data_IF_446057526614
#
_entry.id   IF_446057526614
#
_cell.length_a   1.000
_cell.length_b   1.000
_cell.length_c   1.000
_cell.angle_alpha   90.00
_cell.angle_beta   90.00
_cell.angle_gamma   90.00
#
_symmetry.space_group_name_H-M   'P 1'
#
loop_
_entity.id
_entity.type
_entity.pdbx_description
1 polymer ?
#
# COMPACT_ATOMS: atom_id res chain seq x y z
N UNK A 1 16.16 -0.15 -3.72
CA UNK A 1 16.04 0.46 -2.59
C UNK A 1 17.13 1.68 -2.55
N UNK A 2 16.39 2.50 -1.50
CA UNK A 2 17.29 3.87 -1.45
C UNK A 2 18.14 3.86 0.31
N UNK A 3 18.87 4.56 0.41
CA UNK A 3 18.80 5.16 1.76
C UNK A 3 19.15 5.96 1.85
N UNK A 4 17.93 6.01 2.98
CA UNK A 4 17.70 7.81 3.19
C UNK A 4 18.56 8.28 4.65
N UNK A 5 19.26 7.97 5.21
CA UNK A 5 20.43 8.52 5.84
C UNK A 5 21.91 8.05 5.58
N UNK A 6 22.62 8.92 5.73
CA UNK A 6 24.59 8.71 6.00
C UNK A 6 24.82 7.57 6.72
N UNK A 7 24.22 7.10 8.05
CA UNK A 7 24.18 6.56 8.89
C UNK A 7 25.09 5.23 8.61
N UNK A 8 26.15 4.40 8.93
CA UNK A 8 26.66 3.40 8.95
C UNK A 8 26.10 2.31 9.61
N UNK A 9 25.71 1.02 9.34
CA UNK A 9 24.86 -0.18 9.82
C UNK A 9 25.85 -0.32 11.34
N UNK A 10 24.90 -0.14 12.50
CA UNK A 10 25.78 -0.02 13.87
C UNK A 10 25.92 -1.85 14.12
N UNK A 11 26.80 -2.42 14.38
CA UNK A 11 27.56 -3.48 14.55
C UNK A 11 26.99 -4.05 16.09
N UNK A 12 26.66 -2.99 16.99
CA UNK A 12 26.32 -3.36 18.10
C UNK A 12 24.79 -3.66 18.29
N UNK A 13 24.00 -3.24 17.04
CA UNK A 13 22.27 -3.40 17.16
C UNK A 13 22.15 -5.34 17.40
N UNK A 14 21.18 -5.35 17.75
CA UNK A 14 20.71 -6.38 18.02
C UNK A 14 19.66 -7.32 17.04
N UNK A 15 19.11 -6.24 16.08
CA UNK A 15 17.96 -6.53 15.09
C UNK A 15 18.04 -6.43 14.11
N UNK A 16 17.50 -6.69 13.05
CA UNK A 16 17.13 -5.61 11.58
C UNK A 16 15.32 -5.63 11.79
N UNK A 17 15.20 -4.24 11.69
CA UNK A 17 13.35 -4.16 12.09
C UNK A 17 13.30 -3.34 10.33
N UNK A 18 12.06 -4.28 9.79
CA UNK A 18 11.36 -4.01 9.40
C UNK A 18 9.76 -3.07 9.80
N UNK A 19 9.96 -1.50 9.09
CA UNK A 19 8.68 -1.03 9.31
C UNK A 19 8.11 -1.25 8.42
N UNK A 20 6.97 -2.30 8.60
CA UNK A 20 5.80 -2.10 7.94
C UNK A 20 4.69 -0.86 7.76
N UNK A 21 4.07 -0.92 6.89
CA UNK A 21 3.36 0.84 6.47
C UNK A 21 2.45 -0.10 5.20
N UNK A 22 2.72 0.09 3.71
CA UNK A 22 2.00 -0.44 2.66
C UNK A 22 1.85 -1.40 1.96
N UNK A 23 2.84 -2.26 2.55
CA UNK A 23 3.12 -3.68 1.85
C UNK A 23 2.73 -5.09 3.44
N UNK A 24 1.52 -5.01 3.42
CA UNK A 24 0.49 -5.75 4.56
C UNK A 24 0.84 -7.06 4.78
N UNK A 25 1.83 -7.74 3.94
CA UNK A 25 2.07 -9.10 3.58
C UNK A 25 3.22 -9.55 4.24
N UNK A 26 3.34 -11.16 4.07
CA UNK A 26 4.66 -11.77 4.89
C UNK A 26 5.54 -12.68 3.42
N UNK A 27 4.51 -12.33 2.62
CA UNK A 27 5.18 -13.14 1.55
C UNK A 27 5.07 -12.62 0.11
N UNK A 28 5.71 -12.61 -0.96
CA UNK A 28 6.11 -11.81 -2.16
C UNK A 28 6.29 -10.25 -1.69
N UNK A 29 7.23 -10.06 -0.71
CA UNK A 29 7.06 -8.61 -0.31
C UNK A 29 8.71 -8.03 -0.51
N UNK A 30 9.19 -7.31 -1.46
CA UNK A 30 10.32 -6.85 -1.73
C UNK A 30 11.34 -6.17 -0.79
N UNK A 31 10.41 -5.39 0.20
CA UNK A 31 10.76 -4.49 1.07
C UNK A 31 11.51 -5.93 2.57
N UNK A 32 10.17 -6.98 2.95
CA UNK A 32 10.49 -7.77 3.83
C UNK A 32 12.37 -8.71 3.17
N UNK A 33 11.63 -9.11 2.13
CA UNK A 33 13.14 -10.19 1.45
C UNK A 33 14.17 -8.90 1.62
N UNK A 34 14.25 -7.65 1.11
CA UNK A 34 15.73 -6.84 1.60
C UNK A 34 16.04 -6.96 2.92
N UNK A 35 14.79 -6.68 4.02
CA UNK A 35 15.33 -6.96 5.36
C UNK A 35 15.18 -8.28 5.64
N UNK A 36 15.12 -9.38 5.07
CA UNK A 36 16.14 -10.63 5.84
C UNK A 36 17.16 -11.01 4.91
N UNK A 37 17.37 -10.29 3.87
CA UNK A 37 18.79 -10.93 2.74
C UNK A 37 19.84 -10.24 4.01
N UNK A 38 19.40 -8.79 4.80
CA UNK A 38 20.07 -7.74 5.51
C UNK A 38 20.58 -8.41 6.96
N UNK A 39 19.64 -8.76 7.60
CA UNK A 39 19.09 -9.88 8.96
C UNK A 39 20.18 -10.98 8.73
N UNK A 40 20.06 -11.73 7.56
CA UNK A 40 21.39 -12.68 6.90
C UNK A 40 22.59 -12.27 7.14
N UNK A 41 22.75 -11.25 6.65
CA UNK A 41 24.07 -10.69 6.39
C UNK A 41 25.20 -10.44 7.42
N UNK A 42 23.87 -9.88 8.57
CA UNK A 42 24.39 -9.28 9.40
C UNK A 42 23.91 -10.39 10.73
N UNK A 43 24.02 -11.60 10.60
CA UNK A 43 23.77 -12.85 11.48
C UNK A 43 22.80 -12.35 12.97
N UNK A 44 21.96 -11.05 12.43
CA UNK A 44 20.88 -10.86 13.39
C UNK A 44 19.18 -11.30 12.82
N UNK A 45 18.53 -11.31 14.03
CA UNK A 45 17.04 -11.53 13.94
C UNK A 45 16.54 -10.47 13.58
N UNK A 46 15.50 -10.51 12.70
CA UNK A 46 14.45 -9.69 11.66
C UNK A 46 13.18 -9.34 13.07
N UNK A 47 12.73 -8.71 13.40
CA UNK A 47 11.26 -8.02 13.42
C UNK A 47 10.29 -7.30 12.92
N UNK A 48 9.51 -7.41 12.48
CA UNK A 48 8.68 -6.52 11.76
C UNK A 48 7.59 -5.63 12.88
N UNK A 49 7.47 -4.06 12.31
CA UNK A 49 6.90 -3.11 13.64
C UNK A 49 5.68 -2.79 12.74
N UNK A 50 4.68 -2.78 12.78
CA UNK A 50 3.36 -2.10 12.74
C UNK A 50 2.76 -0.98 13.44
N UNK A 51 2.70 0.47 13.51
CA UNK A 51 1.58 1.33 14.02
C UNK A 51 0.18 1.10 13.68
N UNK A 52 -0.51 0.75 14.40
CA UNK A 52 -1.76 1.07 14.12
C UNK A 52 -2.20 2.48 14.59
N UNK A 53 -2.86 3.64 14.11
CA UNK A 53 -3.61 5.10 14.64
C UNK A 53 -4.84 4.79 15.41
N UNK A 54 -4.67 5.36 16.44
CA UNK A 54 -5.83 5.19 17.12
C UNK A 54 -7.30 5.84 16.55
N UNK A 55 -6.54 7.25 16.00
CA UNK A 55 -8.07 8.09 15.54
C UNK A 55 -7.42 8.41 14.16
N UNK A 56 -7.22 7.56 12.98
CA UNK A 56 -7.04 8.14 11.39
C UNK A 56 -8.20 9.33 11.04
N UNK A 57 -7.30 10.04 10.12
CA UNK A 57 -8.15 11.05 9.48
C UNK A 57 -9.18 9.90 8.31
N UNK A 58 -9.76 9.84 8.04
CA UNK A 58 -10.78 9.54 7.22
C UNK A 58 -10.81 8.38 7.23
N UNK A 59 -10.80 7.32 7.66
CA UNK A 59 -10.20 5.83 7.95
C UNK A 59 -11.71 6.01 9.02
N UNK A 60 -12.45 4.94 8.76
CA UNK A 60 -13.85 4.36 9.40
C UNK A 60 -13.12 3.13 9.92
N UNK A 61 -14.39 2.57 10.49
CA UNK A 61 -14.54 0.55 10.97
C UNK A 61 -14.11 -0.13 9.83
N UNK A 62 -14.57 0.13 8.93
CA UNK A 62 -14.83 -0.78 7.03
C UNK A 62 -13.43 -1.04 6.87
N UNK A 63 -12.71 0.24 7.02
CA UNK A 63 -11.38 -0.28 6.26
C UNK A 63 -10.25 -0.93 7.57
N UNK A 64 -10.61 -0.03 8.88
CA UNK A 64 -9.83 -1.13 9.62
C UNK A 64 -10.14 -2.36 10.03
N UNK A 65 -11.49 -2.83 9.89
CA UNK A 65 -11.77 -4.06 9.95
C UNK A 65 -11.50 -5.15 8.82
N UNK A 66 -11.39 -4.41 7.88
CA UNK A 66 -10.59 -5.44 6.41
C UNK A 66 -8.62 -5.45 6.51
N UNK A 67 -8.05 -3.87 7.54
CA UNK A 67 -6.68 -4.03 7.22
C UNK A 67 -6.69 -4.68 8.66
N UNK A 68 -7.40 -5.15 9.53
CA UNK A 68 -7.06 -5.81 11.06
C UNK A 68 -7.02 -7.55 10.81
N UNK A 69 -7.55 -7.79 9.83
CA UNK A 69 -7.96 -9.18 9.09
C UNK A 69 -6.93 -9.50 8.53
N UNK A 70 -6.15 -8.65 7.68
CA UNK A 70 -5.15 -8.78 6.70
C UNK A 70 -3.99 -9.07 7.71
N UNK A 71 -3.82 -8.07 8.49
CA UNK A 71 -2.13 -7.89 9.48
C UNK A 71 -2.57 -9.06 10.60
N UNK A 72 -3.96 -9.85 10.92
CA UNK A 72 -3.89 -11.02 11.51
C UNK A 72 -3.09 -12.19 10.78
N UNK A 73 -3.24 -12.07 9.70
CA UNK A 73 -2.54 -13.44 8.76
C UNK A 73 -1.47 -12.94 9.03
N UNK A 74 -1.01 -11.69 8.56
CA UNK A 74 0.25 -11.59 8.38
C UNK A 74 0.99 -11.78 9.29
N UNK A 75 0.71 -11.25 10.86
CA UNK A 75 1.66 -11.31 11.81
C UNK A 75 1.64 -13.42 12.01
N UNK A 76 0.42 -13.64 12.29
CA UNK A 76 0.91 -15.55 11.61
C UNK A 76 1.49 -16.33 10.79
N UNK A 77 1.55 -15.76 9.76
CA UNK A 77 2.82 -16.03 8.96
C UNK A 77 4.42 -15.56 9.14
N UNK A 78 4.25 -14.13 9.31
CA UNK A 78 5.75 -14.07 10.14
C UNK A 78 6.14 -14.68 11.14
N UNK A 79 5.45 -15.09 12.08
CA UNK A 79 5.71 -15.85 13.56
C UNK A 79 6.42 -17.35 12.84
N UNK A 80 5.22 -18.17 12.08
CA UNK A 80 5.59 -19.26 11.09
C UNK A 80 6.76 -18.97 10.37
N UNK A 81 7.62 -18.10 9.73
CA UNK A 81 8.57 -17.28 9.12
C UNK A 81 9.84 -17.79 10.28
N UNK A 82 9.78 -17.36 11.30
CA UNK A 82 10.26 -17.43 12.91
C UNK A 82 10.66 -15.82 12.73
N UNK A 83 10.15 -14.85 12.12
CA UNK A 83 10.25 -13.02 12.25
C UNK A 83 9.14 -12.51 13.43
N UNK A 84 9.80 -11.79 14.16
CA UNK A 84 9.16 -11.00 15.39
C UNK A 84 8.19 -10.20 14.41
N UNK A 85 6.74 -10.16 14.93
CA UNK A 85 6.07 -8.98 14.93
C UNK A 85 5.95 -8.74 15.98
N UNK A 86 5.34 -6.97 15.60
CA UNK A 86 5.31 -6.05 16.87
C UNK A 86 4.30 -4.84 16.31
N UNK A 87 3.28 -4.89 16.84
CA UNK A 87 2.05 -4.50 16.39
C UNK A 87 2.16 -2.75 17.86
N UNK A 88 1.59 -1.97 17.61
CA UNK A 88 1.41 -0.73 18.83
C UNK A 88 0.35 0.45 18.04
N UNK A 89 -0.55 0.21 19.21
CA UNK A 89 -1.57 1.30 19.00
C UNK A 89 -1.02 2.95 19.55
N UNK A 90 -1.07 3.88 18.28
CA UNK A 90 -0.31 5.06 17.73
C UNK A 90 -1.39 6.25 18.11
N UNK A 91 -1.33 7.15 19.16
CA UNK A 91 -1.57 8.21 19.38
C UNK A 91 -1.69 8.97 18.67
N UNK A 92 -2.37 9.74 17.91
CA UNK A 92 -2.59 11.21 16.83
C UNK A 92 -1.90 10.81 15.61
N UNK A 93 -1.82 11.44 14.72
CA UNK A 93 -1.65 11.48 13.13
C UNK A 93 -0.48 10.24 13.01
N UNK A 94 0.19 9.84 13.29
CA UNK A 94 1.76 9.46 12.60
C UNK A 94 2.01 8.14 13.88
N UNK A 95 2.67 7.33 13.83
CA UNK A 95 3.13 6.17 14.37
C UNK A 95 4.62 6.06 14.27
N UNK A 96 5.39 7.74 13.90
CA UNK A 96 6.91 7.72 14.50
C UNK A 96 7.19 7.75 15.80
N UNK A 97 6.29 8.39 16.55
CA UNK A 97 6.72 8.55 17.92
C UNK A 97 7.27 6.95 18.53
N UNK A 98 5.69 6.54 18.36
CA UNK A 98 5.71 4.96 18.34
C UNK A 98 7.20 3.68 18.30
N UNK A 99 7.21 4.29 16.85
CA UNK A 99 7.98 3.84 16.29
C UNK A 99 9.05 3.83 16.87
N UNK A 100 9.74 5.26 17.21
CA UNK A 100 10.73 5.46 17.69
C UNK A 100 11.72 5.03 19.37
N UNK A 101 10.04 4.94 20.06
CA UNK A 101 10.19 4.05 21.34
C UNK A 101 10.39 2.61 21.01
N UNK A 102 10.28 1.82 20.11
CA UNK A 102 10.33 0.49 19.90
C UNK A 102 12.02 0.62 19.25
N UNK A 103 12.14 1.43 18.73
CA UNK A 103 13.72 1.17 18.18
C UNK A 103 14.62 1.59 19.43
N UNK A 104 14.32 1.94 20.40
CA UNK A 104 15.10 2.55 21.18
C UNK A 104 14.75 1.23 22.37
N UNK A 105 14.27 0.34 22.41
CA UNK A 105 14.18 -0.78 23.39
C UNK A 105 14.80 -2.08 22.18
N UNK A 106 14.65 -2.15 21.06
CA UNK A 106 15.30 -3.50 20.38
C UNK A 106 16.58 -2.97 20.01
N UNK A 107 16.89 -1.55 19.59
CA UNK A 107 18.33 -1.45 19.40
C UNK A 107 18.61 -1.46 18.00
N UNK A 108 17.86 -1.71 16.57
CA UNK A 108 17.95 -1.96 15.49
C UNK A 108 19.76 -1.80 14.54
N UNK A 109 19.80 -2.76 14.13
CA UNK A 109 21.30 -2.36 13.45
C UNK A 109 21.12 -1.99 12.43
N UNK A 110 19.91 -1.84 12.08
CA UNK A 110 19.16 -1.35 10.72
C UNK A 110 17.90 -1.82 10.07
N UNK A 111 17.10 -0.10 9.63
CA UNK A 111 15.66 -0.17 9.45
C UNK A 111 15.32 0.11 8.10
N UNK A 112 14.52 -0.84 7.72
CA UNK A 112 14.31 -1.16 6.12
C UNK A 112 12.67 -0.73 6.30
N UNK A 113 11.78 -0.04 5.58
CA UNK A 113 11.17 0.09 5.47
C UNK A 113 10.38 0.69 4.20
N UNK A 114 9.29 0.45 3.94
CA UNK A 114 8.21 0.60 2.91
C UNK A 114 8.49 2.30 2.19
N UNK A 115 8.92 2.25 1.03
CA UNK A 115 8.85 3.63 0.24
C UNK A 115 7.37 3.96 0.46
N UNK A 116 7.50 5.24 0.43
CA UNK A 116 6.10 6.22 0.41
C UNK A 116 6.22 7.21 -0.98
N UNK A 117 5.48 7.61 -1.63
CA UNK A 117 5.49 7.87 -2.43
C UNK A 117 5.28 9.14 -2.55
N UNK A 118 3.96 9.99 -1.04
CA UNK A 118 4.14 10.72 -0.59
C UNK A 118 4.86 12.04 -0.13
N UNK A 119 5.45 10.98 0.25
CA UNK A 119 6.84 11.58 1.19
C UNK A 119 8.01 11.94 0.48
N UNK A 120 7.95 13.61 0.52
CA UNK A 120 9.34 14.08 0.30
C UNK A 120 10.52 13.47 1.09
N UNK A 121 11.51 13.84 0.51
CA UNK A 121 12.69 13.63 1.15
C UNK A 121 13.36 14.27 2.27
N UNK A 122 12.43 15.45 2.37
CA UNK A 122 12.48 16.17 3.76
C UNK A 122 11.53 15.90 4.68
N UNK A 123 10.96 14.83 4.72
CA UNK A 123 9.97 14.29 5.91
C UNK A 123 10.95 12.85 5.78
N UNK A 124 11.47 12.49 4.81
CA UNK A 124 12.50 11.48 5.49
C UNK A 124 13.29 12.08 6.03
N UNK A 125 13.98 12.94 5.77
CA UNK A 125 15.50 13.44 6.42
C UNK A 125 14.66 13.81 8.30
N UNK A 126 13.46 14.44 8.44
CA UNK A 126 13.37 15.06 9.99
C UNK A 126 12.75 13.49 10.50
N UNK A 127 12.41 12.23 10.24
CA UNK A 127 12.27 10.84 10.61
C UNK A 127 13.46 10.47 11.12
N UNK A 128 14.70 10.18 10.17
CA UNK A 128 15.85 10.00 10.30
C UNK A 128 16.66 10.54 12.08
N UNK A 129 16.05 12.10 12.39
CA UNK A 129 16.57 12.60 13.32
C UNK A 129 15.73 12.27 14.61
N UNK A 130 14.58 11.48 14.40
CA UNK A 130 13.75 10.90 15.85
C UNK A 130 13.83 9.46 16.43
N UNK A 131 15.25 9.00 15.17
CA UNK A 131 15.58 7.92 16.18
C UNK A 131 17.55 7.95 16.39
N UNK A 132 17.64 7.25 17.43
CA UNK A 132 19.32 7.19 17.32
C UNK A 132 19.69 7.00 15.96
N UNK A 133 21.03 7.53 16.28
CA UNK A 133 21.66 7.19 14.64
C UNK A 133 21.45 5.69 13.98
N UNK A 134 21.10 5.44 13.53
CA UNK A 134 20.71 4.36 12.86
C UNK A 134 20.24 4.06 11.55
N UNK A 135 20.78 3.67 10.81
CA UNK A 135 20.93 3.54 9.46
C UNK A 135 19.02 3.29 8.85
N UNK A 136 19.12 3.95 7.84
CA UNK A 136 17.32 4.11 7.34
C UNK A 136 16.90 3.84 6.17
N UNK A 137 16.43 2.66 5.62
CA UNK A 137 16.78 2.75 4.00
C UNK A 137 15.26 2.31 3.88
N UNK A 138 14.89 2.58 2.58
CA UNK A 138 13.81 2.60 2.44
C UNK A 138 13.49 1.35 0.83
N UNK A 139 12.31 0.69 0.92
CA UNK A 139 12.31 -0.14 -0.91
C UNK A 139 10.98 0.05 -1.26
N UNK A 140 10.89 0.06 -2.96
CA UNK A 140 9.70 0.46 -3.26
C UNK A 140 9.05 -0.69 -3.61
N UNK A 141 7.89 -1.11 -2.73
CA UNK A 141 7.85 -2.56 -3.07
C UNK A 141 6.36 -2.90 -3.03
N UNK A 142 5.70 -1.24 -3.78
CA UNK A 142 3.91 -1.18 -3.89
C UNK A 142 4.09 -0.92 -5.28
N UNK A 143 5.06 -1.02 -6.30
CA UNK A 143 4.84 -0.55 -7.64
C UNK A 143 6.00 -1.64 -8.38
N UNK A 144 6.07 -2.18 -9.68
CA UNK A 144 6.50 -3.31 -10.46
C UNK A 144 7.99 -2.56 -10.56
N UNK A 145 7.60 -1.70 -11.46
CA UNK A 145 9.23 -0.44 -11.78
C UNK A 145 9.23 0.57 -10.72
N UNK A 146 10.03 0.23 -10.25
CA UNK A 146 10.42 1.72 -9.29
C UNK A 146 10.22 2.45 -9.31
N UNK A 147 9.86 3.76 -8.87
CA UNK A 147 9.12 5.08 -9.12
C UNK A 147 10.40 5.99 -9.35
N UNK A 148 11.34 5.50 -8.75
CA UNK A 148 12.23 7.08 -8.58
C UNK A 148 13.31 6.69 -9.93
N UNK A 149 13.01 5.47 -10.68
CA UNK A 149 13.46 5.22 -12.06
C UNK A 149 12.86 5.87 -13.43
N UNK A 150 11.73 6.60 -12.79
CA UNK A 150 11.14 7.42 -13.56
C UNK A 150 11.34 8.92 -13.43
N UNK A 151 12.29 9.30 -12.82
CA UNK A 151 13.32 10.55 -12.64
C UNK A 151 12.22 12.10 -12.72
N UNK A 152 11.28 12.23 -13.08
CA UNK A 152 10.03 13.43 -13.63
C UNK A 152 8.81 12.77 -12.96
N UNK A 153 7.77 13.77 -13.27
CA UNK A 153 6.36 13.61 -13.51
C UNK A 153 5.72 13.29 -14.68
N UNK A 154 5.26 11.90 -15.08
CA UNK A 154 4.35 12.06 -16.48
C UNK A 154 3.35 11.97 -16.41
N UNK A 155 3.13 13.29 -17.49
CA UNK A 155 1.53 13.48 -17.30
C UNK A 155 0.56 12.77 -17.79
N UNK A 156 0.71 11.85 -18.36
CA UNK A 156 -0.08 10.70 -19.08
C UNK A 156 0.40 9.52 -19.43
N UNK A 157 -0.34 7.80 -20.06
CA UNK A 157 -0.02 6.94 -19.68
C UNK A 157 0.73 6.98 -20.98
N UNK A 158 0.58 7.38 -22.39
CA UNK A 158 1.62 7.83 -23.18
C UNK A 158 2.85 8.40 -22.72
N UNK A 159 2.74 8.57 -22.00
CA UNK A 159 4.55 9.12 -21.76
C UNK A 159 5.20 8.31 -20.90
N UNK A 160 4.53 7.95 -19.87
CA UNK A 160 4.67 6.62 -18.97
C UNK A 160 5.42 5.35 -19.95
N UNK A 161 4.24 4.89 -20.33
CA UNK A 161 4.13 3.39 -20.79
C UNK A 161 5.88 3.44 -21.84
N UNK A 162 6.25 3.65 -22.10
CA UNK A 162 7.26 3.32 -23.05
C UNK A 162 8.78 3.37 -21.98
N UNK A 163 8.42 4.56 -20.88
CA UNK A 163 9.37 3.91 -19.44
C UNK A 163 9.38 2.28 -19.14
N UNK A 164 8.61 2.05 -18.67
CA UNK A 164 7.65 1.07 -17.61
C UNK A 164 8.05 -0.25 -18.71
N UNK A 165 7.65 0.01 -20.18
CA UNK A 165 7.59 -1.36 -20.85
C UNK A 165 9.40 -1.42 -20.92
N UNK A 166 10.10 -0.84 -20.95
CA UNK A 166 11.65 -0.76 -21.45
C UNK A 166 12.21 -1.63 -20.16
N UNK A 167 11.80 -1.41 -18.81
CA UNK A 167 12.45 -1.91 -17.65
C UNK A 167 11.50 -3.28 -17.19
N UNK A 168 10.39 -3.16 -17.72
CA UNK A 168 9.16 -4.41 -17.37
C UNK A 168 9.76 -5.85 -17.35
N UNK A 169 11.24 -6.50 -18.33
CA UNK A 169 11.81 -7.61 -18.10
C UNK A 169 12.82 -7.48 -16.89
N UNK A 170 13.36 -6.71 -16.68
CA UNK A 170 13.96 -6.03 -15.67
C UNK A 170 13.13 -6.74 -14.23
N UNK A 171 12.19 -5.66 -14.19
CA UNK A 171 11.71 -5.99 -12.51
C UNK A 171 10.29 -7.01 -12.33
N UNK A 172 9.51 -7.15 -13.27
CA UNK A 172 8.88 -8.32 -13.29
C UNK A 172 9.33 -9.37 -13.07
N UNK A 173 9.58 -9.82 -12.34
CA UNK A 173 9.74 -11.07 -11.77
C UNK A 173 9.20 -11.28 -10.48
N UNK A 174 9.55 -12.89 -10.08
CA UNK A 174 8.53 -13.54 -8.90
C UNK A 174 9.73 -12.89 -7.59
N UNK A 175 9.09 -12.26 -7.05
CA UNK A 175 10.04 -12.14 -5.38
C UNK A 175 9.98 -13.05 -4.93
N UNK A 176 11.36 -13.66 -4.69
CA UNK A 176 11.84 -14.63 -3.16
C UNK A 176 10.90 -14.27 -1.89
N UNK A 177 11.19 -15.87 -1.34
CA UNK A 177 10.49 -15.90 -0.16
C UNK A 177 12.02 -16.44 0.75
N UNK A 178 12.81 -15.53 1.25
CA UNK A 178 13.83 -16.11 1.76
C UNK A 178 13.56 -16.53 3.50
N UNK A 179 14.17 -17.61 4.14
CA UNK A 179 14.33 -18.19 5.08
C UNK A 179 15.59 -17.22 6.40
N UNK A 180 15.17 -16.61 7.06
CA UNK A 180 15.71 -16.26 8.33
C UNK A 180 16.92 -17.39 8.76
N UNK A 181 17.68 -16.74 9.36
CA UNK A 181 19.22 -17.64 9.66
C UNK A 181 18.94 -17.47 10.82
N UNK A 182 19.24 -16.46 11.74
CA UNK A 182 18.20 -16.28 13.33
C UNK A 182 17.06 -16.01 13.62
N UNK A 183 16.35 -16.76 13.55
CA UNK A 183 15.20 -16.56 14.29
C UNK A 183 15.01 -15.60 15.22
N UNK A 184 13.95 -14.99 15.57
CA UNK A 184 13.09 -13.91 16.48
C UNK A 184 12.95 -14.64 17.89
N UNK A 185 13.56 -14.17 18.45
CA UNK A 185 13.34 -15.05 20.45
C UNK A 185 11.87 -13.37 20.98
N UNK A 186 11.27 -14.18 21.12
CA UNK A 186 9.67 -12.81 22.13
C UNK A 186 10.41 -12.33 23.03
N UNK A 187 10.42 -11.05 23.34
CA UNK A 187 11.12 -10.84 24.43
C UNK A 187 9.69 -9.86 24.91
N UNK A 188 9.17 -10.48 26.18
CA UNK A 188 8.02 -10.69 26.99
C UNK A 188 8.39 -8.99 27.61
N UNK A 189 9.27 -8.07 27.41
CA UNK A 189 9.31 -6.47 27.75
C UNK A 189 8.77 -5.95 26.69
N UNK A 190 8.78 -6.66 25.20
CA UNK A 190 8.00 -5.87 24.08
C UNK A 190 6.65 -6.12 23.70
N UNK A 191 6.12 -5.07 24.51
CA UNK A 191 4.35 -5.13 24.26
C UNK A 191 3.83 -5.21 22.51
N UNK A 192 2.77 -5.86 22.75
CA UNK A 192 2.32 -5.93 21.75
C UNK A 192 1.23 -6.53 21.67
N UNK A 193 -0.19 -5.66 21.84
CA UNK A 193 -1.34 -6.34 21.75
C UNK A 193 -1.47 -7.38 20.45
N UNK A 194 -2.31 -8.35 20.78
CA UNK A 194 -2.95 -9.12 19.85
C UNK A 194 -3.52 -8.64 18.46
N UNK A 195 -3.23 -8.60 17.23
CA UNK A 195 -4.08 -8.51 16.53
C UNK A 195 -4.95 -9.43 16.00
N UNK A 196 -6.35 -9.23 16.21
CA UNK A 196 -6.98 -9.20 16.00
C UNK A 196 -8.80 -8.41 15.91
N UNK A 197 -10.07 -8.86 15.49
CA UNK A 197 -10.82 -8.24 15.04
C UNK A 197 -11.56 -7.26 16.40
N UNK A 198 -10.78 -8.05 17.62
CA UNK A 198 -11.15 -7.02 19.03
C UNK A 198 -10.56 -6.04 18.92
N UNK A 199 -9.52 -5.89 18.33
CA UNK A 199 -8.72 -4.52 18.34
C UNK A 199 -9.21 -3.41 17.90
N UNK A 200 -9.94 -3.48 17.05
CA UNK A 200 -10.80 -2.36 16.54
C UNK A 200 -11.87 -1.59 17.78
N UNK A 201 -11.92 -2.84 19.05
CA UNK A 201 -13.00 -1.83 19.87
C UNK A 201 -11.70 -1.04 21.13
N UNK A 202 -10.19 -0.87 20.53
CA UNK A 202 -9.64 -0.21 21.42
C UNK A 202 -9.58 1.13 20.62
N UNK A 203 -9.81 1.03 19.10
CA UNK A 203 -9.24 2.01 18.41
C UNK A 203 -10.71 3.24 17.96
N UNK A 204 -10.75 4.20 18.53
CA UNK A 204 -11.53 5.38 18.20
C UNK A 204 -12.14 5.60 16.51
N UNK A 205 -12.46 4.46 15.99
CA UNK A 205 -12.91 4.52 14.81
C UNK A 205 -14.29 5.12 14.55
N UNK A 206 -14.50 5.98 13.88
CA UNK A 206 -15.89 5.99 13.08
C UNK A 206 -17.00 4.81 12.37
N UNK A 207 -18.07 4.09 13.42
CA UNK A 207 -18.43 3.24 13.49
C UNK A 207 -19.71 3.83 12.14
N UNK A 208 -20.09 4.66 11.63
CA UNK A 208 -21.14 5.19 10.83
C UNK A 208 -20.84 4.20 9.42
N UNK A 209 -19.75 3.81 8.75
CA UNK A 209 -19.90 2.91 7.79
C UNK A 209 -19.65 1.36 8.40
N UNK A 210 -20.42 0.29 8.48
CA UNK A 210 -20.07 -1.09 8.48
C UNK A 210 -19.22 -2.19 7.83
N UNK A 211 -18.47 -2.93 8.43
CA UNK A 211 -17.65 -3.96 7.83
C UNK A 211 -18.02 -4.26 6.20
N UNK A 212 -17.72 -4.77 5.57
CA UNK A 212 -18.45 -5.05 4.15
C UNK A 212 -18.06 -6.64 4.46
N UNK A 213 -19.59 -7.35 4.33
CA UNK A 213 -19.39 -9.40 4.64
C UNK A 213 -18.97 -9.08 3.53
N UNK A 214 -18.60 -9.21 2.20
CA UNK A 214 -18.20 -9.77 1.12
C UNK A 214 -17.09 -9.76 0.92
N UNK A 215 -15.99 -8.63 1.68
CA UNK A 215 -14.64 -8.29 1.80
C UNK A 215 -14.24 -8.89 2.81
N UNK A 216 -13.64 -10.29 3.10
CA UNK A 216 -12.08 -10.09 4.00
C UNK A 216 -10.79 -9.47 3.64
N UNK A 217 -10.43 -9.18 4.63
CA UNK A 217 -8.84 -8.97 4.34
C UNK A 217 -7.94 -10.00 4.63
N UNK A 218 -6.75 -10.22 4.03
CA UNK A 218 -6.08 -10.76 4.27
C UNK A 218 -5.40 -11.75 2.69
N UNK A 219 -4.04 -12.07 2.44
CA UNK A 219 -3.70 -12.38 1.48
C UNK A 219 -3.99 -14.01 0.43
N UNK A 220 -4.67 -14.49 1.35
CA UNK A 220 -4.97 -15.73 1.36
C UNK A 220 -6.44 -15.67 0.45
N UNK A 221 -7.16 -14.42 0.98
CA UNK A 221 -8.81 -13.93 0.80
C UNK A 221 -8.25 -12.99 -0.57
N UNK A 222 -7.20 -12.42 -1.11
CA UNK A 222 -6.66 -11.59 -2.28
C UNK A 222 -6.52 -12.59 -3.07
N UNK A 223 -5.42 -14.09 -3.05
CA UNK A 223 -4.91 -14.62 -3.95
C UNK A 223 -6.35 -15.91 -4.21
N UNK A 224 -7.21 -16.08 -3.39
CA UNK A 224 -8.70 -16.47 -3.97
C UNK A 224 -9.28 -15.16 -4.86
N UNK A 225 -9.73 -14.21 -4.77
CA UNK A 225 -10.35 -13.15 -5.41
C UNK A 225 -9.15 -13.03 -6.97
N UNK A 226 -8.20 -13.21 -6.66
CA UNK A 226 -7.41 -13.33 -7.76
C UNK A 226 -7.60 -14.77 -9.13
N UNK A 227 -7.86 -15.66 -8.25
CA UNK A 227 -8.24 -17.17 -8.95
C UNK A 227 -9.22 -17.38 -9.35
N UNK A 228 -10.54 -16.64 -8.67
CA UNK A 228 -11.69 -16.43 -9.13
C UNK A 228 -11.37 -15.49 -10.91
N UNK A 229 -11.19 -13.86 -10.60
CA UNK A 229 -11.12 -13.29 -11.61
C UNK A 229 -10.31 -13.85 -13.07
N UNK A 230 -9.44 -14.43 -12.81
CA UNK A 230 -8.84 -15.25 -14.07
C UNK A 230 -9.48 -16.59 -14.06
N UNK A 231 -10.33 -17.16 -13.55
CA UNK A 231 -10.83 -18.47 -14.02
C UNK A 231 -12.35 -17.59 -15.09
N UNK A 232 -12.98 -16.51 -14.13
CA UNK A 232 -14.24 -16.42 -14.31
C UNK A 232 -14.47 -15.62 -15.13
N UNK A 233 -13.67 -14.10 -15.34
CA UNK A 233 -14.06 -13.22 -14.96
C UNK A 233 -12.93 -11.96 -16.36
N UNK A 234 -11.93 -12.71 -16.33
CA UNK A 234 -10.40 -12.58 -17.42
C UNK A 234 -10.65 -12.44 -18.72
N UNK A 235 -11.15 -13.69 -19.30
CA UNK A 235 -11.45 -13.55 -20.49
C UNK A 235 -12.62 -12.70 -21.54
N UNK A 236 -13.13 -11.67 -20.56
CA UNK A 236 -14.53 -11.01 -21.09
C UNK A 236 -13.63 -9.87 -20.25
N UNK A 237 -12.77 -9.38 -19.71
CA UNK A 237 -12.59 -8.14 -19.18
C UNK A 237 -12.53 -7.14 -19.76
N UNK A 238 -12.25 -6.95 -21.29
CA UNK A 238 -12.51 -5.89 -22.44
C UNK A 238 -13.95 -5.34 -22.36
N UNK A 239 -14.89 -6.43 -22.82
CA UNK A 239 -16.39 -5.96 -23.23
C UNK A 239 -16.96 -5.24 -21.59
N UNK A 240 -16.53 -6.30 -20.83
CA UNK A 240 -17.47 -6.32 -19.61
C UNK A 240 -16.98 -4.74 -18.99
N UNK A 241 -15.82 -4.37 -18.08
CA UNK A 241 -15.31 -3.83 -17.74
C UNK A 241 -15.71 -2.04 -17.50
N UNK A 242 -16.60 -1.97 -18.36
CA UNK A 242 -17.14 -0.67 -18.49
C UNK A 242 -18.71 -0.72 -18.39
N UNK A 243 -18.89 -1.93 -17.98
CA UNK A 243 -20.41 -2.14 -18.17
C UNK A 243 -20.84 -2.01 -15.98
N UNK A 244 -21.52 -1.67 -15.42
CA UNK A 244 -21.41 -1.70 -14.44
C UNK A 244 -22.34 -2.93 -13.89
N UNK A 245 -24.08 -3.17 -14.46
CA UNK A 245 -24.74 -3.98 -14.70
C UNK A 245 -23.94 -5.29 -14.32
N UNK A 246 -22.32 -5.42 -15.09
CA UNK A 246 -22.19 -7.05 -14.84
C UNK A 246 -21.15 -7.21 -14.04
N UNK A 247 -20.62 -8.21 -13.34
CA UNK A 247 -18.98 -8.33 -12.55
C UNK A 247 -18.08 -8.54 -13.29
N UNK A 248 -17.52 -7.91 -13.94
CA UNK A 248 -16.47 -8.36 -14.86
C UNK A 248 -15.21 -7.46 -14.23
N UNK A 249 -15.15 -6.87 -13.08
CA UNK A 249 -13.76 -6.41 -12.68
C UNK A 249 -13.04 -7.63 -11.64
N UNK A 250 -11.92 -7.31 -11.15
CA UNK A 250 -11.04 -8.37 -11.05
C UNK A 250 -11.74 -8.60 -9.31
N UNK A 251 -11.95 -7.17 -8.83
CA UNK A 251 -12.20 -6.60 -6.97
C UNK A 251 -11.08 -6.71 -6.53
N UNK A 252 -9.99 -6.72 -6.90
CA UNK A 252 -8.60 -6.57 -5.80
C UNK A 252 -8.22 -5.03 -5.83
N UNK A 253 -8.86 -4.19 -5.78
CA UNK A 253 -8.48 -3.03 -4.69
C UNK A 253 -8.49 -2.70 -3.89
N UNK A 254 -9.52 -3.23 -3.17
CA UNK A 254 -8.50 -3.13 -1.45
C UNK A 254 -7.75 -3.54 -1.01
N UNK A 255 -6.96 -5.27 -1.65
CA UNK A 255 -5.90 -5.78 -1.09
C UNK A 255 -4.70 -5.38 -1.59
N UNK A 256 -5.23 -4.70 -3.00
CA UNK A 256 -3.73 -4.09 -3.27
C UNK A 256 -3.75 -2.48 -2.70
N UNK A 257 -4.72 -1.94 -2.29
CA UNK A 257 -4.51 -0.93 -1.32
C UNK A 257 -3.96 -1.15 0.21
N UNK A 258 -4.24 -1.98 0.79
CA UNK A 258 -3.69 -2.33 2.00
C UNK A 258 -2.64 -3.17 1.54
N UNK A 259 -1.84 -3.62 0.50
CA UNK A 259 -0.57 -4.29 0.21
C UNK A 259 -0.81 -5.70 0.58
N UNK A 260 -1.67 -5.83 0.59
CA UNK A 260 -2.03 -7.51 0.97
C UNK A 260 -2.10 -8.69 -0.07
N UNK A 261 -1.58 -8.35 -1.07
CA UNK A 261 -1.64 -8.82 -2.58
C UNK A 261 -0.46 -8.13 -3.17
N UNK A 262 0.89 -8.13 -3.49
CA UNK A 262 2.01 -7.68 -4.34
C UNK A 262 1.52 -7.46 -5.98
N UNK A 263 1.93 -6.34 -6.83
CA UNK A 263 1.36 -5.86 -8.06
C UNK A 263 2.24 -6.95 -8.95
N UNK A 264 3.68 -7.75 -8.44
CA UNK A 264 4.29 -8.85 -9.13
C UNK A 264 3.20 -9.89 -9.28
N UNK A 265 2.58 -10.55 -8.02
CA UNK A 265 1.69 -12.02 -7.83
C UNK A 265 0.80 -11.25 -8.74
N UNK A 266 -0.09 -10.08 -8.66
CA UNK A 266 -1.39 -10.16 -9.65
C UNK A 266 -0.60 -10.13 -11.52
N UNK A 267 0.31 -9.73 -11.78
CA UNK A 267 1.30 -9.02 -12.97
C UNK A 267 1.75 -10.69 -13.54
N UNK A 268 2.09 -11.54 -12.74
CA UNK A 268 2.75 -12.77 -13.20
C UNK A 268 1.09 -13.65 -13.47
N UNK A 269 0.29 -13.81 -12.40
CA UNK A 269 -0.62 -14.31 -12.47
C UNK A 269 -1.35 -13.99 -13.76
N UNK A 270 -1.65 -12.99 -14.38
CA UNK A 270 -2.32 -12.53 -15.64
C UNK A 270 -1.55 -13.22 -16.71
N UNK A 271 -0.50 -12.32 -16.27
CA UNK A 271 0.79 -12.76 -17.91
C UNK A 271 0.63 -14.30 -18.19
N UNK A 272 0.44 -14.82 -17.37
CA UNK A 272 0.74 -16.59 -17.36
C UNK A 272 -1.02 -16.99 -17.33
N UNK A 273 -2.03 -16.54 -17.55
CA UNK A 273 -3.24 -17.11 -17.31
C UNK A 273 -3.94 -17.50 -19.00
N UNK A 274 -4.39 -18.51 -19.30
CA UNK A 274 -5.13 -19.28 -20.16
C UNK A 274 -6.78 -17.98 -20.76
N UNK A 275 -5.94 -17.03 -21.02
CA UNK A 275 -7.27 -15.74 -21.58
C UNK A 275 -6.74 -15.20 -22.92
N UNK A 276 -7.76 -14.80 -23.46
CA UNK A 276 -7.28 -14.29 -24.76
C UNK A 276 -6.46 -12.97 -24.51
N UNK A 277 -5.21 -12.65 -25.30
CA UNK A 277 -4.21 -11.66 -25.09
C UNK A 277 -4.83 -10.43 -24.69
N UNK A 278 -5.87 -9.68 -25.77
CA UNK A 278 -6.10 -8.71 -25.38
C UNK A 278 -6.63 -8.46 -24.11
N UNK A 279 -7.26 -9.38 -23.38
CA UNK A 279 -7.90 -8.70 -22.02
C UNK A 279 -6.84 -9.18 -21.32
N UNK A 280 -5.63 -9.89 -21.10
CA UNK A 280 -5.05 -9.95 -20.17
C UNK A 280 -4.13 -8.48 -20.65
N UNK A 281 -3.44 -7.88 -21.52
CA UNK A 281 -3.09 -6.98 -21.68
C UNK A 281 -3.58 -5.63 -21.33
N UNK A 282 -5.18 -5.45 -21.28
CA UNK A 282 -6.11 -4.35 -21.08
C UNK A 282 -5.97 -4.13 -20.05
N UNK A 283 -6.16 -4.97 -18.60
CA UNK A 283 -5.81 -5.77 -17.54
C UNK A 283 -4.40 -5.37 -16.99
N UNK A 284 -3.40 -5.60 -17.50
CA UNK A 284 -2.16 -5.04 -17.53
C UNK A 284 -1.82 -3.81 -17.72
N UNK A 285 -2.39 -2.98 -19.02
CA UNK A 285 -2.15 -1.83 -18.74
C UNK A 285 -2.81 -1.10 -17.46
N UNK A 286 -4.26 -1.26 -17.32
CA UNK A 286 -4.64 -0.46 -15.97
C UNK A 286 -3.97 -1.22 -14.18
N UNK A 287 -3.24 -2.37 -14.13
CA UNK A 287 -2.75 -2.72 -13.30
C UNK A 287 -1.11 -2.29 -13.38
N UNK A 288 -0.12 -1.92 -14.14
CA UNK A 288 0.93 -1.35 -14.40
C UNK A 288 0.81 0.16 -15.03
N UNK A 289 0.55 0.46 -15.85
CA UNK A 289 0.59 1.65 -16.73
C UNK A 289 0.23 2.76 -15.85
N UNK A 290 -1.57 2.20 -15.93
CA UNK A 290 -2.28 3.48 -14.93
C UNK A 290 -2.05 3.32 -13.85
N UNK A 291 -1.80 2.40 -12.55
CA UNK A 291 -1.76 2.22 -11.28
C UNK A 291 0.21 3.06 -10.99
N UNK A 292 1.04 3.06 -11.78
CA UNK A 292 1.91 3.39 -11.76
C UNK A 292 2.27 4.92 -12.23
N UNK A 293 1.42 5.29 -12.81
CA UNK A 293 1.04 6.90 -13.35
C UNK A 293 0.73 7.69 -12.31
N UNK A 294 -0.13 6.93 -11.73
CA UNK A 294 -0.85 7.70 -10.56
C UNK A 294 0.28 7.40 -9.22
N UNK A 295 1.14 6.83 -8.64
CA UNK A 295 2.35 6.73 -8.01
C UNK A 295 3.15 7.85 -8.13
N UNK A 296 3.38 7.83 -9.61
CA UNK A 296 4.47 8.59 -10.23
C UNK A 296 3.73 10.13 -10.02
N UNK A 297 2.50 10.35 -10.18
CA UNK A 297 2.12 11.77 -10.07
C UNK A 297 2.08 12.14 -8.84
N UNK A 298 2.25 11.64 -7.28
CA UNK A 298 2.02 11.55 -6.26
C UNK A 298 3.59 11.71 -5.70
N UNK A 299 4.22 11.33 -6.32
CA UNK A 299 6.18 11.27 -6.17
C UNK A 299 6.28 12.28 -6.97
N UNK A 300 5.92 13.28 -7.70
CA UNK A 300 6.63 14.19 -8.42
C UNK A 300 6.14 15.40 -8.70
N UNK A 301 4.43 15.53 -8.53
CA UNK A 301 3.79 16.89 -8.13
C UNK A 301 3.75 17.32 -6.81
N UNK A 302 4.20 18.33 -6.19
CA UNK A 302 4.20 18.67 -5.25
C UNK A 302 3.07 19.41 -4.63
N UNK A 303 1.91 19.48 -5.69
CA UNK A 303 0.28 19.99 -5.10
C UNK A 303 -0.45 18.92 -5.29
N UNK A 304 -0.22 17.64 -5.30
CA UNK A 304 -1.13 16.54 -5.78
C UNK A 304 -2.22 16.51 -4.97
N UNK A 305 -2.21 17.44 -3.66
CA UNK A 305 -3.56 17.01 -2.88
C UNK A 305 -4.46 18.35 -2.97
N UNK A 306 -4.41 19.24 -4.17
CA UNK A 306 -5.10 20.35 -4.74
C UNK A 306 -5.77 20.38 -5.92
N UNK A 307 -6.33 21.47 -6.22
CA UNK A 307 -6.34 21.74 -7.32
C UNK A 307 -5.32 22.72 -8.57
N UNK A 308 -4.41 22.82 -7.65
CA UNK A 308 -3.37 23.13 -8.23
C UNK A 308 -2.61 22.39 -8.75
N UNK A 309 -3.09 20.69 -8.83
CA UNK A 309 -2.16 19.98 -9.28
C UNK A 309 -2.19 20.01 -10.75
N UNK A 310 -3.06 20.28 -11.01
CA UNK A 310 -3.91 20.26 -12.62
C UNK A 310 -3.19 20.74 -13.24
N UNK A 311 -3.58 20.88 -14.76
CA UNK A 311 -2.63 21.26 -15.62
C UNK A 311 -3.28 22.55 -15.87
N UNK A 312 -2.58 23.81 -16.31
CA UNK A 312 -3.28 25.87 -16.33
C UNK A 312 -4.47 25.35 -16.93
N UNK A 313 -4.51 25.27 -18.51
CA UNK A 313 -5.48 24.88 -19.32
C UNK A 313 -7.19 24.61 -19.07
N UNK A 314 -6.71 23.47 -17.90
CA UNK A 314 -7.80 22.69 -17.22
C UNK A 314 -8.48 23.33 -16.02
N UNK A 315 -7.82 24.19 -15.71
CA UNK A 315 -7.35 25.14 -14.17
C UNK A 315 -8.55 26.90 -14.87
N UNK A 316 -8.00 27.21 -16.11
CA UNK A 316 -8.78 28.07 -16.96
C UNK A 316 -10.23 27.65 -17.03
N UNK A 317 -10.31 26.68 -17.55
CA UNK A 317 -12.20 26.17 -17.97
C UNK A 317 -12.52 25.75 -16.89
N UNK A 318 -12.23 25.28 -15.83
CA UNK A 318 -13.04 25.12 -14.88
C UNK A 318 -13.59 26.88 -14.10
N UNK A 319 -12.48 27.78 -13.85
CA UNK A 319 -12.29 29.27 -13.40
C UNK A 319 -13.98 30.04 -14.33
N UNK A 320 -13.45 29.70 -15.65
CA UNK A 320 -14.42 30.31 -17.10
C UNK A 320 -16.06 29.93 -16.52
N UNK A 321 -15.82 28.56 -16.31
CA UNK A 321 -17.02 27.82 -16.49
C UNK A 321 -17.65 28.16 -15.04
N UNK A 322 -17.50 28.62 -13.78
CA UNK A 322 -17.82 28.15 -12.46
C UNK A 322 -18.65 28.67 -13.02
N UNK A 323 -19.31 29.85 -13.00
CA UNK A 323 -20.76 30.78 -12.65
C UNK A 323 -21.59 30.21 -14.05
N UNK A 324 -21.40 29.22 -14.45
CA UNK A 324 -22.31 28.53 -15.60
C UNK A 324 -23.47 28.73 -15.22
N UNK A 325 -24.95 28.70 -15.83
CA UNK A 325 -26.03 28.26 -14.87
C UNK A 325 -26.37 26.79 -15.08
N UNK A 326 -26.75 26.25 -13.63
CA UNK A 326 -26.89 25.18 -13.62
C UNK A 326 -28.43 24.86 -13.58
N UNK A 327 -29.34 24.21 -14.14
CA UNK A 327 -30.99 24.11 -13.35
C UNK A 327 -30.64 23.05 -11.95
N UNK A 328 -29.51 22.51 -11.48
CA UNK A 328 -30.14 21.74 -10.46
C UNK A 328 -28.87 22.02 -9.58
N UNK A 329 -28.71 22.82 -7.92
CA UNK A 329 -27.21 22.92 -7.18
C UNK A 329 -28.20 22.42 -6.07
N UNK A 330 -26.77 21.26 -5.77
CA UNK A 330 -26.46 21.02 -4.15
C UNK A 330 -25.96 21.14 -3.06
N UNK A 331 -26.36 20.99 -2.66
CA UNK A 331 -25.24 21.21 -1.25
C UNK A 331 -24.93 19.80 -1.26
N UNK A 332 -23.61 20.02 -0.48
CA UNK A 332 -22.39 19.06 -0.02
C UNK A 332 -23.00 17.95 0.76
N UNK A 333 -23.85 18.10 1.56
CA UNK A 333 -24.44 17.23 2.44
C UNK A 333 -25.46 16.50 1.34
N UNK A 334 -26.80 17.12 0.76
CA UNK A 334 -27.29 16.45 -0.31
C UNK A 334 -26.98 15.58 -1.00
N UNK A 335 -25.58 15.99 -1.84
CA UNK A 335 -24.68 15.38 -2.52
C UNK A 335 -24.55 13.81 -1.69
N UNK A 336 -23.85 13.96 -0.50
CA UNK A 336 -23.28 12.77 0.08
C UNK A 336 -24.46 11.73 0.58
N UNK A 337 -25.40 12.60 0.45
CA UNK A 337 -26.75 11.64 1.43
C UNK A 337 -27.67 11.02 0.31
N UNK A 338 -27.48 10.96 -1.11
CA UNK A 338 -27.77 10.66 -2.43
C UNK A 338 -29.55 11.65 -2.54
N UNK A 339 -29.59 12.77 -2.26
CA UNK A 339 -30.56 13.70 -2.01
C UNK A 339 -30.44 14.54 -3.42
N UNK A 340 -30.50 13.82 -4.57
CA UNK A 340 -30.27 14.36 -5.74
C UNK A 340 -31.60 14.28 -6.25
N UNK A 341 -32.04 15.08 -7.74
CA UNK A 341 -32.72 14.75 -8.99
C UNK A 341 -33.01 13.23 -9.06
N UNK A 342 -31.05 12.80 -10.00
CA UNK A 342 -31.22 12.23 -10.45
C UNK A 342 -30.78 10.69 -9.89
N UNK A 343 -32.15 9.69 -9.87
CA UNK A 343 -32.31 8.33 -9.59
C UNK A 343 -30.84 7.60 -9.72
N UNK A 344 -29.92 7.60 -10.95
CA UNK A 344 -28.81 7.38 -11.07
C UNK A 344 -27.39 7.47 -10.02
N UNK A 345 -27.25 9.12 -10.10
CA UNK A 345 -26.27 9.22 -8.89
C UNK A 345 -27.17 9.24 -7.95
N UNK A 346 -28.22 8.81 -7.51
CA UNK A 346 -28.70 8.52 -6.19
C UNK A 346 -28.14 7.01 -5.61
N UNK A 347 -28.59 6.24 -6.58
CA UNK A 347 -28.51 4.53 -7.19
C UNK A 347 -26.99 4.62 -6.37
N UNK A 348 -25.94 5.03 -7.25
CA UNK A 348 -24.17 5.20 -6.95
C UNK A 348 -23.73 5.59 -5.42
N UNK A 349 -24.58 6.04 -5.13
CA UNK A 349 -23.64 7.15 -4.41
C UNK A 349 -24.32 6.25 -2.74
#
# INVERSE_FOLDING_TARGET
MVVRNGEAIDPRGRCVVYRMRRTQRALDNPALETAIAAANVLEQPLVVFFGLLANPPMANLRHYTFMIEGLAETAQKLVQRRIGFVARICAGASSDREFARFCAEVRPALVICDEDPARRDAKWTREAVLYPPTPLWSVDADVIVPSKLLEKEQFAARTIRPRIQRRLEEFLKPVGNRSVRVPWKDDRRIKSPSVSRELTEQLHLDGSVNPANEFRGGTDAALSALRRFIRDRLGNYVSGRNHPDIEATSQLSPYLHFGQIGPHTVALAIHGAAAPARDREAFLEEMIVRRELAVNFVRYNPRFRTLASIEPWARRTLAEHARDARSHLYTEKQLANAETHDPLWNAAQ
#
